data_IF_077740341751
#
_entry.id   IF_077740341751
#
_cell.length_a   1.000
_cell.length_b   1.000
_cell.length_c   1.000
_cell.angle_alpha   90.00
_cell.angle_beta   90.00
_cell.angle_gamma   90.00
#
_symmetry.space_group_name_H-M   'P 1'
#
loop_
_entity.id
_entity.type
_entity.pdbx_description
1 polymer ?
#
# COMPACT_ATOMS: atom_id res chain seq x y z
N UNK A 1 29.58 16.09 -4.33
CA UNK A 1 29.81 16.00 -3.09
C UNK A 1 28.26 15.90 -2.48
N UNK A 2 28.41 15.08 -1.45
CA UNK A 2 27.22 14.43 -0.66
C UNK A 2 27.55 15.90 0.49
N UNK A 3 27.33 16.28 1.17
CA UNK A 3 27.45 16.97 2.12
C UNK A 3 26.71 16.76 3.46
N UNK A 4 27.24 16.28 4.97
CA UNK A 4 26.56 16.04 6.08
C UNK A 4 24.81 16.60 6.16
N UNK A 5 24.85 18.16 5.49
CA UNK A 5 23.56 18.38 5.76
C UNK A 5 22.37 18.21 4.77
N UNK A 6 22.89 17.13 3.55
CA UNK A 6 22.17 17.05 2.39
C UNK A 6 21.77 15.43 2.91
N UNK A 7 22.54 14.97 3.70
CA UNK A 7 22.19 13.58 4.30
C UNK A 7 21.30 13.84 4.90
N UNK A 8 20.87 14.53 6.08
CA UNK A 8 19.85 14.82 6.93
C UNK A 8 18.87 15.45 6.64
N UNK A 9 18.96 16.00 5.84
CA UNK A 9 17.61 16.38 4.64
C UNK A 9 17.17 15.08 4.17
N UNK A 10 17.85 14.18 3.28
CA UNK A 10 17.71 13.12 3.09
C UNK A 10 16.94 12.11 3.71
N UNK A 11 17.13 12.00 4.71
CA UNK A 11 16.49 11.41 6.09
C UNK A 11 15.09 12.04 6.23
N UNK A 12 15.42 12.96 6.44
CA UNK A 12 14.21 14.01 7.02
C UNK A 12 12.99 13.90 5.80
N UNK A 13 12.95 13.66 4.83
CA UNK A 13 12.79 13.10 3.60
C UNK A 13 11.89 11.91 3.02
N UNK A 14 12.69 10.70 3.94
CA UNK A 14 12.80 9.61 3.57
C UNK A 14 11.57 9.56 5.03
N UNK A 15 11.84 9.89 6.20
CA UNK A 15 10.85 10.26 7.48
C UNK A 15 9.24 10.73 6.96
N UNK A 16 9.35 11.56 6.48
CA UNK A 16 7.62 11.99 5.81
C UNK A 16 7.56 10.76 4.52
N UNK A 17 7.76 10.90 3.86
CA UNK A 17 7.66 9.87 3.11
C UNK A 17 6.70 8.51 3.57
N UNK A 18 7.30 7.92 5.15
CA UNK A 18 7.28 6.37 5.67
C UNK A 18 6.36 6.94 6.37
N UNK A 19 5.67 8.26 6.88
CA UNK A 19 4.10 8.15 7.66
C UNK A 19 3.19 8.36 6.90
N UNK A 20 3.55 7.73 5.69
CA UNK A 20 1.73 6.82 5.12
C UNK A 20 1.81 5.69 5.36
N UNK A 21 2.80 5.24 5.54
CA UNK A 21 2.57 3.74 6.26
C UNK A 21 1.75 3.32 6.84
N UNK A 22 1.17 4.05 8.22
CA UNK A 22 -0.05 4.03 8.84
C UNK A 22 -1.34 3.37 8.21
N UNK A 23 -1.24 5.05 7.50
CA UNK A 23 -2.63 5.35 6.29
C UNK A 23 -3.02 4.01 5.45
N UNK A 24 -1.63 3.27 4.60
CA UNK A 24 -1.83 2.09 3.89
C UNK A 24 -2.06 0.85 4.83
N UNK A 25 -1.84 1.02 6.13
CA UNK A 25 -2.09 -0.87 6.72
C UNK A 25 -4.09 -0.62 7.19
N UNK A 26 -4.03 1.33 7.58
CA UNK A 26 -5.25 0.98 8.10
C UNK A 26 -6.53 0.45 6.46
N UNK A 27 -6.41 1.26 5.11
CA UNK A 27 -6.71 0.85 4.51
C UNK A 27 -6.91 -0.70 3.78
N UNK A 28 -5.69 -1.27 4.28
CA UNK A 28 -5.89 -2.80 4.12
C UNK A 28 -7.27 -3.34 5.07
N UNK A 29 -6.61 -3.00 6.18
CA UNK A 29 -7.12 -3.46 7.59
C UNK A 29 -8.73 -3.71 7.40
N UNK A 30 -9.21 -2.33 6.81
CA UNK A 30 -10.49 -2.02 6.51
C UNK A 30 -11.10 -2.55 5.43
N UNK A 31 -10.33 -3.50 4.03
CA UNK A 31 -10.79 -3.88 3.44
C UNK A 31 -10.89 -5.10 4.06
N UNK A 32 -10.16 -5.61 4.54
CA UNK A 32 -10.09 -7.08 5.55
C UNK A 32 -11.39 -7.13 6.03
N UNK A 33 -12.06 -6.33 6.81
CA UNK A 33 -12.80 -6.11 7.67
C UNK A 33 -13.95 -5.97 6.24
N UNK A 34 -14.19 -5.00 5.74
CA UNK A 34 -15.30 -5.79 4.60
C UNK A 34 -15.76 -6.87 4.04
N UNK A 35 -14.39 -7.62 4.01
CA UNK A 35 -14.03 -9.16 3.17
C UNK A 35 -14.96 -9.78 4.07
N UNK A 36 -14.71 -9.70 5.49
CA UNK A 36 -15.29 -10.59 6.30
C UNK A 36 -16.39 -10.17 6.73
N UNK A 37 -17.05 -9.50 6.72
CA UNK A 37 -18.40 -8.98 6.87
C UNK A 37 -19.60 -9.11 5.44
N UNK A 38 -18.72 -9.45 4.37
CA UNK A 38 -19.42 -10.01 3.21
C UNK A 38 -19.21 -11.22 3.42
N UNK A 39 -18.46 -11.95 3.78
CA UNK A 39 -18.57 -13.76 3.93
C UNK A 39 -19.14 -14.34 4.50
N UNK A 40 -19.36 -13.12 6.25
CA UNK A 40 -20.31 -13.26 6.89
C UNK A 40 -22.31 -13.53 6.71
N UNK A 41 -22.38 -12.28 5.37
CA UNK A 41 -23.47 -12.52 4.97
C UNK A 41 -23.65 -13.40 4.03
N UNK A 42 -22.86 -13.91 3.17
CA UNK A 42 -22.75 -15.10 2.23
C UNK A 42 -23.15 -16.39 3.55
N UNK A 43 -22.41 -16.51 4.34
CA UNK A 43 -22.77 -17.63 5.02
C UNK A 43 -23.95 -17.57 6.05
N UNK A 44 -25.15 -16.37 5.80
CA UNK A 44 -25.99 -16.33 6.69
C UNK A 44 -26.95 -17.52 6.29
N UNK A 45 -27.93 -18.19 7.25
CA UNK A 45 -28.61 -18.96 7.07
C UNK A 45 -30.07 -18.27 5.50
N UNK A 46 -30.14 -17.50 5.83
CA UNK A 46 -31.16 -16.63 4.71
C UNK A 46 -30.24 -16.39 3.15
N UNK A 47 -29.15 -16.39 2.80
CA UNK A 47 -28.51 -16.61 1.71
C UNK A 47 -28.56 -18.08 1.24
N UNK A 48 -28.02 -19.19 2.27
CA UNK A 48 -27.96 -20.52 2.39
C UNK A 48 -29.41 -21.06 1.74
N UNK A 49 -30.19 -20.42 2.56
CA UNK A 49 -31.21 -21.33 1.81
C UNK A 49 -32.34 -20.42 0.77
N UNK A 50 -31.74 -19.29 0.12
CA UNK A 50 -32.41 -19.10 -1.17
C UNK A 50 -32.56 -20.25 -1.96
N UNK A 51 -33.55 -20.85 -2.55
CA UNK A 51 -33.60 -22.25 -3.05
C UNK A 51 -33.72 -21.67 -4.77
N UNK A 52 -32.82 -21.92 -5.19
CA UNK A 52 -32.41 -21.81 -6.79
C UNK A 52 -31.02 -20.91 -7.60
N UNK A 53 -30.32 -21.57 -8.63
CA UNK A 53 -29.53 -20.95 -9.08
C UNK A 53 -29.77 -18.89 -9.61
N UNK A 54 -31.44 -19.07 -9.97
CA UNK A 54 -31.69 -18.14 -10.15
C UNK A 54 -31.69 -16.80 -9.14
N UNK A 55 -32.00 -17.59 -8.49
CA UNK A 55 -32.13 -16.66 -6.73
C UNK A 55 -30.70 -16.03 -6.44
N UNK A 56 -30.16 -17.03 -6.40
CA UNK A 56 -28.26 -17.26 -6.36
C UNK A 56 -27.61 -16.12 -7.24
N UNK A 57 -27.97 -16.00 -8.52
CA UNK A 57 -27.47 -14.99 -9.11
C UNK A 57 -27.74 -13.94 -9.35
N UNK A 58 -28.80 -13.66 -8.99
CA UNK A 58 -29.89 -12.53 -9.33
C UNK A 58 -29.22 -11.63 -7.69
N UNK A 59 -28.58 -12.53 -6.59
CA UNK A 59 -28.05 -11.80 -5.14
C UNK A 59 -27.06 -11.40 -5.74
N UNK A 60 -26.10 -12.06 -6.35
CA UNK A 60 -24.56 -11.89 -6.58
C UNK A 60 -24.56 -10.92 -7.47
N UNK A 61 -25.48 -10.82 -8.44
CA UNK A 61 -25.35 -9.22 -9.33
C UNK A 61 -25.55 -8.46 -9.03
N UNK A 62 -26.71 -7.89 -7.67
CA UNK A 62 -26.95 -7.37 -7.08
C UNK A 62 -26.15 -6.75 -5.73
N UNK A 63 -25.89 -7.54 -4.73
CA UNK A 63 -25.09 -7.64 -3.69
C UNK A 63 -23.90 -7.90 -3.58
N UNK A 64 -23.12 -8.95 -4.32
CA UNK A 64 -21.85 -9.48 -3.85
C UNK A 64 -21.28 -8.67 -4.84
N UNK A 65 -21.30 -8.31 -6.28
CA UNK A 65 -20.64 -7.48 -6.52
C UNK A 65 -20.12 -6.52 -6.32
N UNK A 66 -21.45 -5.68 -6.70
CA UNK A 66 -21.12 -4.24 -5.97
C UNK A 66 -20.45 -4.16 -4.87
N UNK A 67 -20.53 -5.02 -3.25
CA UNK A 67 -20.00 -5.09 -2.13
C UNK A 67 -18.47 -5.08 -2.39
N UNK A 68 -18.03 -6.39 -3.71
CA UNK A 68 -16.75 -6.28 -4.01
C UNK A 68 -16.22 -5.24 -4.63
N UNK A 69 -16.80 -4.46 -5.06
CA UNK A 69 -16.13 -3.87 -6.32
C UNK A 69 -16.16 -2.51 -5.45
N UNK A 70 -17.17 -2.16 -4.27
CA UNK A 70 -16.76 -1.30 -3.33
C UNK A 70 -15.44 -1.64 -2.71
N UNK A 71 -15.40 -2.63 -2.00
CA UNK A 71 -14.34 -2.89 -1.14
C UNK A 71 -12.86 -2.70 -1.84
N UNK A 72 -13.03 -3.54 -3.29
CA UNK A 72 -11.24 -2.85 -4.42
C UNK A 72 -11.20 -1.72 -4.75
N UNK A 73 -12.18 -0.52 -4.84
CA UNK A 73 -12.17 0.71 -4.98
C UNK A 73 -11.48 1.33 -3.72
N UNK A 74 -12.21 1.48 -2.72
CA UNK A 74 -11.58 1.83 -1.31
C UNK A 74 -10.54 1.15 -1.03
N UNK A 75 -9.88 0.12 -1.59
CA UNK A 75 -8.52 -0.33 -1.03
C UNK A 75 -7.77 0.26 -2.44
N UNK A 76 -7.91 0.30 -3.52
CA UNK A 76 -7.35 1.22 -4.52
C UNK A 76 -7.21 2.81 -4.16
N UNK A 77 -8.25 3.69 -3.53
CA UNK A 77 -8.07 4.42 -3.52
C UNK A 77 -7.46 4.86 -1.93
N UNK A 78 -7.56 4.09 -1.23
CA UNK A 78 -6.85 3.87 0.44
C UNK A 78 -4.92 3.75 0.14
N UNK A 79 -4.76 3.20 -0.78
CA UNK A 79 -3.59 2.78 -0.73
C UNK A 79 -3.21 3.06 -1.77
N UNK A 80 -3.60 3.44 -3.28
CA UNK A 80 -2.34 3.96 -4.24
C UNK A 80 -1.40 4.85 -4.09
N UNK A 81 -1.85 6.37 -3.22
CA UNK A 81 -1.00 7.08 -2.76
C UNK A 81 0.11 6.85 -1.78
N UNK A 82 -0.18 5.82 -1.36
CA UNK A 82 0.94 5.44 0.60
C UNK A 82 1.84 4.45 -0.62
N UNK A 83 1.01 4.11 -1.61
CA UNK A 83 1.95 2.32 -2.45
C UNK A 83 3.07 3.49 -2.79
N UNK A 84 2.60 4.53 -3.59
CA UNK A 84 3.26 5.47 -4.30
C UNK A 84 4.63 5.93 -4.35
N UNK A 85 4.36 6.82 -2.64
CA UNK A 85 5.19 7.44 -1.87
C UNK A 85 6.60 6.47 -1.04
N UNK A 86 5.85 5.46 -0.94
CA UNK A 86 7.05 4.16 -0.10
C UNK A 86 7.88 3.43 -1.43
N UNK A 87 7.35 3.75 -2.88
CA UNK A 87 8.18 3.12 -3.83
C UNK A 87 8.87 4.41 -3.72
N UNK A 88 9.08 5.71 -3.69
CA UNK A 88 9.86 6.46 -3.65
C UNK A 88 10.41 6.86 -3.11
N UNK A 89 10.29 6.43 -1.73
CA UNK A 89 10.98 6.26 -0.24
C UNK A 89 12.23 5.00 -0.43
N UNK A 90 11.99 3.76 -1.21
CA UNK A 90 12.38 3.20 -1.33
C UNK A 90 13.86 3.78 -2.26
N UNK A 91 13.40 3.95 -3.71
CA UNK A 91 14.30 4.62 -4.35
C UNK A 91 15.47 5.65 -3.46
N UNK A 92 14.50 6.35 -2.90
CA UNK A 92 15.67 7.57 -2.78
C UNK A 92 16.40 6.81 -1.60
N UNK A 93 16.02 5.66 -0.70
CA UNK A 93 16.72 4.87 0.26
C UNK A 93 18.03 4.22 -0.50
N UNK A 94 18.00 3.33 -1.89
CA UNK A 94 18.80 2.94 -2.04
C UNK A 94 19.96 3.66 -3.01
N UNK A 95 19.35 5.20 -3.60
CA UNK A 95 20.45 5.92 -4.17
C UNK A 95 20.97 6.50 -2.69
N UNK A 96 20.56 6.97 -1.63
CA UNK A 96 21.76 7.14 -0.55
C UNK A 96 22.51 6.19 -0.54
N UNK A 97 22.19 4.86 -0.12
CA UNK A 97 22.85 4.02 0.18
C UNK A 97 24.06 3.51 -0.63
N UNK A 98 23.75 3.76 -1.87
CA UNK A 98 25.06 3.78 -2.93
C UNK A 98 25.86 4.64 -2.53
N UNK A 99 25.61 6.23 -2.69
CA UNK A 99 26.17 7.23 -1.81
C UNK A 99 26.75 6.87 -1.03
N UNK A 100 26.84 6.61 -0.01
CA UNK A 100 27.42 6.27 1.48
C UNK A 100 28.35 5.17 1.32
N UNK A 101 28.11 4.16 0.23
CA UNK A 101 29.54 3.31 0.53
C UNK A 101 30.21 3.54 -0.42
N UNK A 102 30.29 4.45 -1.73
CA UNK A 102 31.10 5.05 -2.18
C UNK A 102 31.90 6.17 -1.45
N UNK A 103 31.68 6.97 -0.50
CA UNK A 103 32.10 7.56 0.48
C UNK A 103 32.97 6.74 1.47
N UNK A 104 32.43 5.61 2.02
CA UNK A 104 33.18 4.69 2.43
C UNK A 104 34.19 3.96 2.05
N UNK A 105 33.87 3.56 0.85
CA UNK A 105 34.93 3.08 0.20
C UNK A 105 36.14 3.84 -0.08
N UNK A 106 36.07 4.95 -0.11
CA UNK A 106 37.21 6.09 -0.35
C UNK A 106 37.09 6.67 -2.03
N UNK A 107 36.21 6.37 -2.71
CA UNK A 107 35.90 6.82 -3.71
C UNK A 107 35.33 7.86 -4.44
N UNK A 108 35.56 8.81 -3.59
CA UNK A 108 35.75 10.54 -3.74
C UNK A 108 37.07 10.68 -4.27
N UNK A 109 38.51 10.04 -3.90
CA UNK A 109 39.56 10.57 -4.19
C UNK A 109 39.90 10.46 -5.71
N UNK A 110 39.19 9.07 -6.04
CA UNK A 110 40.00 8.78 -7.79
C UNK A 110 39.05 9.95 -8.64
N UNK A 111 38.02 11.18 -8.08
CA UNK A 111 37.50 12.00 -9.02
C UNK A 111 37.81 13.47 -8.97
N UNK A 112 38.75 13.71 -7.93
CA UNK A 112 40.03 14.76 -8.37
C UNK A 112 40.95 14.63 -9.27
N UNK A 113 41.70 13.49 -9.68
CA UNK A 113 42.60 13.54 -10.87
C UNK A 113 42.06 14.29 -12.08
#
# INVERSE_FOLDING_TARGET
>A
MITFRETIDGLERLTELLRTVPDAEEAVNRALSGLADLRSMLDSPRVRQAAGTKEVREYIDRVVIPQLTGVRDALEVGTKDSFRRLRTAQEQADRMMVRLQMLSDGSVDSLLG
#
